data_IF_509454536450
#
_entry.id   IF_509454536450
#
_cell.length_a   1.000
_cell.length_b   1.000
_cell.length_c   1.000
_cell.angle_alpha   90.00
_cell.angle_beta   90.00
_cell.angle_gamma   90.00
#
_symmetry.space_group_name_H-M   'P 1'
#
loop_
_entity.id
_entity.type
_entity.pdbx_description
1 polymer ?
#
# COMPACT_ATOMS: atom_id res chain seq x y z
N UNK A 1 19.31 17.08 30.49
CA UNK A 1 18.61 17.55 29.37
C UNK A 1 18.54 15.98 28.86
N UNK A 2 16.99 15.94 28.87
CA UNK A 2 16.57 13.96 28.10
C UNK A 2 16.26 14.50 27.05
N UNK A 3 17.48 13.56 26.36
CA UNK A 3 17.19 13.14 24.87
C UNK A 3 15.66 12.63 24.47
N UNK A 4 14.62 14.01 24.13
CA UNK A 4 13.79 13.34 23.60
C UNK A 4 13.81 12.81 22.10
N UNK A 5 14.29 11.80 22.18
CA UNK A 5 14.02 10.81 20.86
C UNK A 5 12.25 10.12 21.30
N UNK A 6 12.17 10.64 19.49
CA UNK A 6 10.78 10.84 19.21
C UNK A 6 10.16 9.26 19.39
N UNK A 7 9.34 8.29 20.29
CA UNK A 7 8.91 7.37 20.28
C UNK A 7 8.13 7.39 18.69
N UNK A 8 8.98 5.96 18.10
CA UNK A 8 9.05 5.87 16.60
C UNK A 8 7.53 5.49 16.59
N UNK A 9 7.05 4.42 17.50
CA UNK A 9 5.32 4.28 18.03
C UNK A 9 4.38 5.40 17.50
N UNK A 10 4.50 6.42 17.88
CA UNK A 10 3.59 7.54 18.36
C UNK A 10 3.66 8.19 16.93
N UNK A 11 4.75 8.55 16.04
CA UNK A 11 4.57 9.27 14.67
C UNK A 11 3.53 8.89 13.68
N UNK A 12 2.75 9.97 13.45
CA UNK A 12 1.83 9.52 12.05
C UNK A 12 2.72 8.79 11.10
N UNK A 13 2.24 7.33 10.55
CA UNK A 13 2.98 6.79 9.69
C UNK A 13 2.10 6.25 8.74
N UNK A 14 2.69 6.38 7.16
CA UNK A 14 2.46 6.18 6.12
C UNK A 14 2.80 4.47 5.71
N UNK A 15 1.74 3.92 5.30
CA UNK A 15 1.47 2.42 5.30
C UNK A 15 1.36 2.33 3.68
N UNK A 16 2.77 1.71 3.33
CA UNK A 16 2.66 1.22 1.73
C UNK A 16 2.71 -0.02 1.63
N UNK A 17 1.80 -0.33 0.69
CA UNK A 17 1.47 -1.55 0.67
C UNK A 17 1.72 -2.02 -0.96
N UNK A 18 2.58 -3.16 -1.10
CA UNK A 18 2.51 -3.25 -2.62
C UNK A 18 2.66 -5.03 -2.56
N UNK A 19 2.61 -5.55 -3.49
CA UNK A 19 3.55 -7.01 -4.01
C UNK A 19 4.96 -6.52 -4.35
N UNK A 20 5.83 -7.03 -4.47
CA UNK A 20 7.67 -7.18 -5.01
C UNK A 20 7.23 -7.15 -6.04
N UNK A 21 8.67 -6.49 -6.95
CA UNK A 21 8.80 -6.13 -8.56
C UNK A 21 7.79 -4.77 -8.83
N UNK A 22 7.25 -4.84 -10.24
CA UNK A 22 6.53 -3.68 -10.21
C UNK A 22 5.55 -2.96 -9.44
N UNK A 23 5.09 -3.24 -8.55
CA UNK A 23 3.95 -2.82 -7.59
C UNK A 23 5.05 -2.23 -6.71
N UNK A 24 5.95 -2.86 -6.23
CA UNK A 24 7.18 -1.75 -5.62
C UNK A 24 7.89 -1.02 -6.10
N UNK A 25 8.42 -1.14 -7.15
CA UNK A 25 8.84 -0.01 -7.79
C UNK A 25 8.14 1.13 -8.27
N UNK A 26 6.94 0.89 -8.55
CA UNK A 26 5.67 2.09 -8.52
C UNK A 26 5.77 3.06 -7.21
N UNK A 27 5.70 2.32 -6.03
CA UNK A 27 5.64 3.06 -4.63
C UNK A 27 6.91 3.30 -4.60
N UNK A 28 8.10 2.81 -4.67
CA UNK A 28 9.22 3.74 -5.09
C UNK A 28 9.42 4.93 -5.89
N UNK A 29 8.67 5.11 -6.85
CA UNK A 29 8.79 6.43 -7.26
C UNK A 29 8.11 7.29 -6.63
N UNK A 30 7.12 7.46 -5.82
CA UNK A 30 6.62 8.00 -5.12
C UNK A 30 7.67 9.01 -3.57
N UNK A 31 8.34 8.10 -3.90
CA UNK A 31 9.75 8.94 -3.32
C UNK A 31 9.71 10.50 -2.69
N UNK A 32 10.00 11.19 -3.79
CA UNK A 32 9.66 12.89 -3.33
C UNK A 32 8.43 13.07 -2.56
N UNK A 33 7.56 12.27 -2.80
CA UNK A 33 6.26 12.67 -2.00
C UNK A 33 6.26 12.00 -0.80
N UNK A 34 7.44 11.27 -0.05
CA UNK A 34 7.00 10.68 1.37
C UNK A 34 8.47 10.94 1.83
N UNK A 35 9.79 11.06 1.59
CA UNK A 35 10.83 11.28 1.94
C UNK A 35 10.77 11.61 3.20
N UNK A 36 10.35 12.67 3.16
CA UNK A 36 10.18 13.43 5.02
C UNK A 36 9.45 12.75 5.39
N UNK A 37 8.37 12.29 5.41
CA UNK A 37 7.63 11.57 6.21
C UNK A 37 7.84 10.00 6.67
N UNK A 38 7.37 9.46 8.22
CA UNK A 38 7.81 8.13 8.71
C UNK A 38 6.68 7.35 7.95
N UNK A 39 7.47 6.11 7.49
CA UNK A 39 6.77 5.45 7.04
C UNK A 39 7.23 4.33 7.21
N UNK A 40 6.15 2.82 6.85
CA UNK A 40 6.55 0.94 7.07
C UNK A 40 6.08 0.62 5.32
N UNK A 41 6.66 -0.08 5.22
CA UNK A 41 6.26 -0.64 4.10
C UNK A 41 5.75 -2.14 4.32
N UNK A 42 5.01 -2.37 3.41
CA UNK A 42 4.36 -4.11 3.65
C UNK A 42 4.44 -4.30 2.22
N UNK A 43 5.31 -5.58 1.90
CA UNK A 43 5.50 -6.36 1.14
C UNK A 43 5.59 -7.36 0.93
N UNK A 44 6.56 -8.55 -0.22
CA UNK A 44 6.93 -9.44 0.23
C UNK A 44 8.42 -10.11 0.42
N UNK A 45 8.66 -10.90 0.98
CA UNK A 45 10.24 -11.05 1.36
C UNK A 45 10.74 -11.93 0.05
N UNK A 46 11.02 -10.65 -0.88
CA UNK A 46 11.92 -11.29 -2.34
C UNK A 46 13.30 -10.67 -1.95
N UNK A 47 14.37 -11.35 -2.73
CA UNK A 47 15.79 -10.97 -3.04
C UNK A 47 15.30 -9.50 -3.76
N UNK A 48 14.75 -8.77 -4.45
CA UNK A 48 14.75 -7.22 -4.99
C UNK A 48 13.94 -6.56 -4.10
N UNK A 49 12.69 -7.11 -3.07
CA UNK A 49 12.14 -6.23 -2.19
C UNK A 49 13.34 -6.24 -0.85
N UNK A 50 14.03 -6.92 -0.26
CA UNK A 50 14.93 -6.92 0.07
C UNK A 50 16.39 -5.89 0.25
N UNK A 51 16.44 -6.22 -1.09
CA UNK A 51 17.92 -4.96 -1.76
C UNK A 51 17.18 -3.64 -1.93
N UNK A 52 16.01 -3.36 -2.42
CA UNK A 52 15.56 -2.28 -2.25
C UNK A 52 15.06 -1.39 -1.22
N UNK A 53 14.83 -2.46 -0.43
CA UNK A 53 14.35 -1.38 0.96
C UNK A 53 15.20 -1.74 2.19
N UNK A 54 16.50 -1.79 1.79
CA UNK A 54 17.86 -1.92 2.81
C UNK A 54 17.44 -0.33 3.74
N UNK A 55 17.05 -0.56 4.94
CA UNK A 55 17.31 0.81 5.89
C UNK A 55 16.26 0.62 6.08
N UNK A 56 14.84 0.49 5.51
CA UNK A 56 14.17 0.85 5.90
C UNK A 56 13.02 -0.02 6.94
N UNK A 57 11.58 0.85 7.19
CA UNK A 57 11.05 -0.67 8.20
C UNK A 57 10.06 -1.21 7.49
N UNK A 58 10.34 -2.27 7.35
CA UNK A 58 9.35 -3.47 6.31
C UNK A 58 9.09 -4.32 7.70
N UNK A 59 7.32 -4.37 6.76
CA UNK A 59 6.99 -5.61 7.33
C UNK A 59 6.44 -6.56 6.25
N UNK A 60 7.17 -7.95 6.44
CA UNK A 60 7.12 -8.77 5.33
C UNK A 60 5.58 -9.68 5.33
N UNK A 61 4.90 -9.41 3.94
CA UNK A 61 3.64 -10.14 3.60
C UNK A 61 3.93 -11.64 3.56
N UNK A 62 2.77 -12.10 3.77
CA UNK A 62 2.72 -13.44 3.50
C UNK A 62 2.21 -14.17 1.86
N UNK A 63 3.04 -14.69 1.23
CA UNK A 63 2.62 -14.84 0.24
C UNK A 63 2.63 -16.35 -0.42
N UNK A 64 2.12 -16.87 -1.89
CA UNK A 64 1.04 -16.00 -2.64
C UNK A 64 -0.07 -15.73 -1.69
N UNK A 65 -0.49 -14.44 -2.88
CA UNK A 65 -1.93 -13.95 -2.38
C UNK A 65 -2.95 -14.32 -3.64
N UNK A 66 -2.54 -14.92 -4.38
CA UNK A 66 -3.90 -15.22 -4.98
C UNK A 66 -4.59 -16.61 -5.12
N UNK A 67 -5.72 -16.26 -5.08
CA UNK A 67 -6.67 -17.34 -4.23
C UNK A 67 -6.11 -18.35 -2.85
N UNK A 68 -5.68 -17.31 -2.38
CA UNK A 68 -4.53 -18.21 -0.74
C UNK A 68 -6.03 -17.59 0.02
N UNK A 69 -6.61 -18.06 1.00
CA UNK A 69 -8.05 -17.64 1.92
C UNK A 69 -6.47 -18.11 3.09
N UNK A 70 -5.51 -18.87 3.39
CA UNK A 70 -5.14 -19.13 4.33
C UNK A 70 -3.91 -17.66 4.73
N UNK A 71 -3.43 -17.50 3.79
CA UNK A 71 -2.33 -16.07 3.40
C UNK A 71 -3.47 -14.79 3.55
N UNK A 72 -4.71 -15.07 2.87
CA UNK A 72 -4.92 -13.45 3.04
C UNK A 72 -5.89 -13.55 4.91
N UNK A 73 -5.98 -14.12 5.47
CA UNK A 73 -6.14 -14.51 6.78
C UNK A 73 -4.72 -13.67 7.52
N UNK A 74 -3.44 -14.52 7.25
CA UNK A 74 -2.64 -14.09 7.58
C UNK A 74 -2.35 -12.81 7.37
N UNK A 75 -2.38 -12.07 6.34
CA UNK A 75 -2.08 -10.29 6.34
C UNK A 75 -3.40 -9.92 6.77
N UNK A 76 -4.41 -10.35 6.56
CA UNK A 76 -5.52 -9.49 7.57
C UNK A 76 -5.23 -9.02 9.35
N UNK A 77 -4.29 -10.61 9.62
CA UNK A 77 -3.79 -10.60 11.09
C UNK A 77 -2.40 -9.72 11.19
N UNK A 78 -1.71 -9.66 10.30
CA UNK A 78 -0.73 -8.56 10.15
C UNK A 78 -1.26 -7.30 10.13
N UNK A 79 -1.94 -7.11 9.27
CA UNK A 79 -2.82 -5.42 9.31
C UNK A 79 -2.94 -5.23 10.32
N UNK A 80 -4.07 -6.09 11.07
CA UNK A 80 -4.33 -5.86 12.46
C UNK A 80 -3.39 -5.34 13.75
N UNK A 81 -1.92 -6.33 13.86
CA UNK A 81 -0.82 -6.01 14.53
C UNK A 81 -0.53 -4.74 14.17
N UNK A 82 -0.05 -4.42 12.44
CA UNK A 82 0.35 -2.69 12.25
C UNK A 82 -0.39 -1.75 13.47
N UNK A 83 -2.16 -1.87 12.90
CA UNK A 83 -3.28 -0.89 12.84
C UNK A 83 -3.04 -0.92 14.78
N UNK A 84 -2.85 -1.96 15.37
CA UNK A 84 -2.61 -1.90 16.99
C UNK A 84 -1.22 -1.12 17.51
N UNK A 85 -0.31 -1.15 17.01
CA UNK A 85 0.97 -0.80 17.60
C UNK A 85 1.45 0.81 16.94
N UNK A 86 0.73 0.75 15.73
CA UNK A 86 1.28 2.21 15.05
C UNK A 86 -0.01 3.12 14.64
N UNK A 87 0.42 4.51 14.82
CA UNK A 87 -0.53 5.43 14.25
C UNK A 87 -0.34 5.39 13.16
N UNK A 88 -1.58 4.91 11.99
CA UNK A 88 -1.50 4.81 10.65
C UNK A 88 -2.38 6.07 10.57
N UNK A 89 -1.39 6.78 9.36
CA UNK A 89 -1.67 7.79 8.78
C UNK A 89 -2.77 7.79 7.37
N UNK A 90 -2.26 6.84 6.63
CA UNK A 90 -2.72 6.69 5.04
C UNK A 90 -2.60 5.53 5.16
N UNK A 91 -2.63 4.85 4.36
CA UNK A 91 -2.62 3.65 3.74
C UNK A 91 -2.56 3.41 2.12
N UNK A 92 -1.12 3.50 1.94
CA UNK A 92 -1.50 3.91 0.16
C UNK A 92 -0.77 2.52 -0.64
N UNK A 93 -1.19 2.40 -1.63
CA UNK A 93 -1.42 0.96 -2.27
C UNK A 93 -0.84 1.21 -4.48
N UNK A 94 -0.37 0.13 -4.19
CA UNK A 94 -0.56 -0.24 -5.93
C UNK A 94 -1.30 -1.32 -6.41
N UNK A 95 -1.49 -2.13 -4.87
CA UNK A 95 -2.64 -2.93 -5.44
C UNK A 95 -2.21 -4.20 -4.98
N UNK A 96 -2.32 -5.48 -6.08
CA UNK A 96 -2.01 -7.00 -5.74
C UNK A 96 -2.56 -7.53 -4.31
N UNK A 97 -2.95 -8.82 -4.41
CA UNK A 97 -3.50 -9.26 -3.37
C UNK A 97 -3.98 -9.17 -1.68
N UNK A 98 -2.21 -8.81 -1.78
CA UNK A 98 -1.92 -8.25 -0.24
C UNK A 98 -2.60 -6.91 -0.01
N UNK A 99 -2.84 -6.60 -1.14
CA UNK A 99 -3.89 -5.09 -0.42
C UNK A 99 -5.14 -5.02 0.49
N UNK A 100 -6.10 -5.82 -0.18
CA UNK A 100 -7.68 -5.80 0.18
C UNK A 100 -7.21 -6.11 1.64
N UNK A 101 -6.78 -6.93 3.10
CA UNK A 101 -6.82 -6.69 3.73
C UNK A 101 -6.47 -5.27 4.90
N UNK A 102 -5.35 -4.74 4.20
CA UNK A 102 -4.85 -3.24 4.60
C UNK A 102 -6.03 -1.94 4.45
N UNK A 103 -6.57 -1.63 3.37
CA UNK A 103 -7.69 -1.28 2.74
C UNK A 103 -8.92 -1.68 3.60
N UNK A 104 -8.97 -2.77 3.90
CA UNK A 104 -10.49 -2.90 4.43
C UNK A 104 -10.60 -2.32 5.72
N UNK A 105 -9.49 -2.90 6.71
CA UNK A 105 -9.08 -2.62 7.97
C UNK A 105 -8.89 -0.91 7.89
N UNK A 106 -7.81 0.07 7.17
CA UNK A 106 -7.82 1.05 7.21
C UNK A 106 -9.49 2.21 7.43
N UNK A 107 -10.62 1.39 6.43
CA UNK A 107 -11.56 1.99 6.54
C UNK A 107 -12.23 1.78 8.04
N UNK A 108 -12.10 0.20 8.28
CA UNK A 108 -13.27 -0.03 9.19
C UNK A 108 -12.33 1.05 10.92
N UNK A 109 -11.04 1.75 10.36
CA UNK A 109 -10.38 2.50 11.21
C UNK A 109 -10.49 3.93 11.36
N UNK A 110 -11.51 4.36 10.08
CA UNK A 110 -11.38 5.59 9.56
C UNK A 110 -9.68 6.57 9.10
N UNK A 111 -9.32 5.57 8.88
CA UNK A 111 -8.18 5.79 8.02
C UNK A 111 -8.27 6.32 6.47
N UNK A 112 -7.62 6.98 5.97
CA UNK A 112 -7.74 7.09 4.21
C UNK A 112 -7.36 5.78 3.93
N UNK A 113 -7.33 5.68 2.81
CA UNK A 113 -6.57 4.64 2.19
C UNK A 113 -6.40 5.35 0.16
N UNK A 114 -5.37 5.23 0.07
CA UNK A 114 -5.56 5.59 -1.73
C UNK A 114 -4.68 4.36 -2.37
N UNK A 115 -5.66 4.06 -3.35
CA UNK A 115 -5.31 3.14 -4.02
C UNK A 115 -4.36 3.73 -5.53
N UNK A 116 -3.37 3.09 -5.74
CA UNK A 116 -2.78 3.61 -7.32
C UNK A 116 -3.04 2.76 -8.34
N UNK A 117 -3.77 2.66 -9.21
CA UNK A 117 -3.68 1.77 -10.43
C UNK A 117 -2.24 1.51 -11.37
N UNK A 118 -1.88 0.19 -11.22
CA UNK A 118 -0.40 -0.21 -12.36
C UNK A 118 -0.33 0.19 -13.27
N UNK A 119 0.61 0.80 -13.72
CA UNK A 119 0.46 1.30 -15.36
C UNK A 119 -0.03 0.53 -16.59
N UNK A 120 0.06 -0.77 -16.57
CA UNK A 120 -0.03 -1.99 -16.98
C UNK A 120 -1.96 -2.16 -17.62
N UNK A 121 -2.33 -1.82 -16.49
CA UNK A 121 -3.78 -2.18 -16.49
C UNK A 121 -4.91 -1.19 -17.16
N UNK A 122 -4.40 -0.63 -18.49
CA UNK A 122 -5.32 -0.09 -19.04
C UNK A 122 -6.55 -0.56 -19.38
N UNK A 123 -7.38 -2.09 -19.47
CA UNK A 123 -8.24 -2.73 -20.35
C UNK A 123 -9.35 -3.26 -19.65
N UNK A 124 -8.27 -3.88 -18.34
CA UNK A 124 -9.53 -4.33 -17.11
C UNK A 124 -8.92 -4.58 -15.92
N UNK A 125 -9.82 -3.93 -14.93
CA UNK A 125 -9.64 -3.81 -13.43
C UNK A 125 -9.61 -5.18 -12.97
N UNK A 126 -8.31 -5.26 -12.12
CA UNK A 126 -7.75 -6.32 -10.91
C UNK A 126 -9.09 -6.48 -10.56
N UNK A 127 -9.18 -7.43 -9.86
CA UNK A 127 -10.16 -8.36 -8.82
C UNK A 127 -9.77 -7.66 -7.59
N UNK A 128 -8.47 -7.36 -7.20
CA UNK A 128 -8.20 -6.41 -6.05
C UNK A 128 -8.68 -5.28 -6.40
N UNK A 129 -8.58 -4.71 -7.20
CA UNK A 129 -8.86 -3.01 -7.18
C UNK A 129 -10.71 -2.81 -7.06
N UNK A 130 -11.45 -3.78 -7.65
CA UNK A 130 -12.60 -4.42 -7.80
C UNK A 130 -12.86 -4.48 -5.85
N UNK A 131 -12.45 -5.23 -5.29
CA UNK A 131 -12.81 -5.52 -4.10
C UNK A 131 -12.04 -4.33 -3.31
N UNK A 132 -11.07 -3.42 -3.52
CA UNK A 132 -10.79 -2.17 -2.80
C UNK A 132 -11.49 -1.20 -2.74
N UNK A 133 -12.35 -0.90 -4.19
CA UNK A 133 -12.78 0.17 -4.16
C UNK A 133 -13.82 0.82 -3.43
N UNK A 134 -14.86 -0.29 -2.62
CA UNK A 134 -15.88 0.58 -2.25
C UNK A 134 -14.84 0.89 -0.29
N UNK A 135 -14.32 0.72 -0.42
CA UNK A 135 -13.19 0.78 0.99
C UNK A 135 -12.30 2.01 0.66
N UNK A 136 -12.10 3.09 -0.24
CA UNK A 136 -11.36 3.46 -0.74
C UNK A 136 -11.52 5.00 -0.52
N UNK A 137 -10.24 6.03 -0.01
CA UNK A 137 -10.29 7.31 0.10
C UNK A 137 -10.61 8.69 -1.15
N UNK A 138 -9.35 7.59 -1.95
CA UNK A 138 -9.21 8.06 -3.30
C UNK A 138 -8.63 6.84 -4.24
N UNK A 139 -8.66 6.73 -5.67
CA UNK A 139 -8.56 6.04 -6.65
C UNK A 139 -7.89 7.17 -7.72
N UNK A 140 -6.60 6.73 -8.03
CA UNK A 140 -5.34 7.37 -8.57
C UNK A 140 -5.28 6.35 -9.78
N UNK A 141 -5.01 7.25 -10.68
CA UNK A 141 -4.39 6.06 -12.73
C UNK A 141 -3.70 6.99 -12.83
N UNK A 142 -2.93 6.40 -13.61
CA UNK A 142 -1.73 7.21 -14.23
C UNK A 142 -1.66 7.81 -15.86
N UNK A 143 -3.07 7.30 -16.81
CA UNK A 143 -3.35 7.55 -17.86
C UNK A 143 -5.20 7.62 -18.02
N UNK A 144 -5.38 8.51 -18.61
CA UNK A 144 -6.96 8.98 -19.04
C UNK A 144 -7.31 7.95 -19.18
N UNK A 145 -6.70 6.77 -20.05
CA UNK A 145 -7.65 5.62 -20.76
C UNK A 145 -8.42 5.39 -19.77
N UNK A 146 -7.38 4.82 -18.72
CA UNK A 146 -7.71 3.69 -17.23
C UNK A 146 -9.36 4.25 -16.30
N UNK A 147 -9.89 5.47 -16.84
CA UNK A 147 -10.75 6.18 -16.64
C UNK A 147 -12.01 5.43 -17.03
N UNK A 148 -11.75 4.94 -18.08
CA UNK A 148 -12.67 3.76 -18.65
C UNK A 148 -13.47 2.51 -18.12
N UNK A 149 -12.54 1.92 -16.76
CA UNK A 149 -12.39 0.81 -15.61
C UNK A 149 -12.55 1.96 -14.43
N UNK A 150 -12.33 3.22 -14.33
CA UNK A 150 -12.31 4.05 -12.90
C UNK A 150 -13.05 5.37 -12.92
N UNK A 151 -13.98 5.57 -13.09
CA UNK A 151 -14.68 6.63 -14.12
C UNK A 151 -14.35 7.97 -12.62
N UNK A 152 -14.15 8.02 -11.42
CA UNK A 152 -14.17 8.45 -10.43
C UNK A 152 -12.54 8.39 -10.22
N UNK A 153 -11.64 7.84 -10.75
CA UNK A 153 -10.22 8.23 -10.64
C UNK A 153 -9.83 9.72 -10.80
N UNK A 154 -8.77 9.73 -10.11
CA UNK A 154 -7.98 11.29 -10.52
C UNK A 154 -6.74 10.92 -11.33
N UNK A 155 -6.48 11.11 -12.57
CA UNK A 155 -4.98 11.02 -13.74
C UNK A 155 -4.18 11.86 -12.78
N UNK A 156 -2.87 10.90 -12.84
CA UNK A 156 -2.00 11.85 -11.97
C UNK A 156 -0.37 11.89 -12.87
N UNK A 157 -0.66 11.01 -13.67
CA UNK A 157 0.62 10.36 -14.89
C UNK A 157 1.28 9.74 -14.33
N UNK A 158 2.35 9.33 -15.08
CA UNK A 158 3.15 8.05 -15.35
C UNK A 158 3.91 8.10 -14.18
N UNK A 159 4.90 7.21 -13.22
CA UNK A 159 4.99 7.36 -12.20
C UNK A 159 6.35 6.68 -12.51
N UNK A 160 6.63 5.88 -13.79
CA UNK A 160 8.05 5.26 -13.44
C UNK A 160 8.75 6.15 -15.44
#
# INVERSE_FOLDING_TARGET
>A
MANNVPDVDSAPTLLLVGSSGGHLAQLLALEPWYVNRTRCWVTFDTPDATSLLRGEDVMWAHHPTTRNLRNLVRNARLAARIFRRRRVAAVITTGAGVAFPFVFLAWLRGVPAIYIEVYDRIDTATLTARLCRPFLSAMLVQWEEQRRQYPEATVVGNLL
#
